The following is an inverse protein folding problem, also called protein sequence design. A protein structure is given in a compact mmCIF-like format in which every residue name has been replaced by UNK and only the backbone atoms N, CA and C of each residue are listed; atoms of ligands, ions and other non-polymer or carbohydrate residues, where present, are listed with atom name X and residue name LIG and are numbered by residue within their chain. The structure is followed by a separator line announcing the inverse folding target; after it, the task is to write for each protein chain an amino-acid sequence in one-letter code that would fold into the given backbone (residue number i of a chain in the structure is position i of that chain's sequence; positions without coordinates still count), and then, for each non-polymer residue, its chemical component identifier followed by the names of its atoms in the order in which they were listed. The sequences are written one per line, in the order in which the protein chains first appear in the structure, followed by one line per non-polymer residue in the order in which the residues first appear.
data_IF_105932516416
#
_entry.id   IF_105932516416
#
_cell.length_a   1.000
_cell.length_b   1.000
_cell.length_c   1.000
_cell.angle_alpha   90.00
_cell.angle_beta   90.00
_cell.angle_gamma   90.00
#
_symmetry.space_group_name_H-M   'P 1'
#
loop_
_entity.id
_entity.type
_entity.pdbx_description
1 polymer ?
#
# COMPACT_ATOMS: atom_id res chain seq x y z
N UNK A 1 -14.19 11.10 17.49
CA UNK A 1 -13.97 9.86 16.22
C UNK A 1 -12.52 10.27 15.15
N UNK A 2 -12.87 11.50 14.49
CA UNK A 2 -11.02 11.49 14.03
C UNK A 2 -10.12 11.48 14.54
N UNK A 3 -9.69 11.85 15.71
CA UNK A 3 -8.63 11.79 16.91
C UNK A 3 -8.31 10.08 16.90
N UNK A 4 -9.02 9.21 17.54
CA UNK A 4 -9.02 7.65 17.32
C UNK A 4 -8.42 7.57 16.08
N UNK A 5 -9.28 7.70 14.86
CA UNK A 5 -8.76 7.18 13.70
C UNK A 5 -7.21 8.00 13.47
N UNK A 6 -6.54 8.65 13.69
CA UNK A 6 -5.58 9.44 13.48
C UNK A 6 -4.28 8.16 14.57
N UNK A 7 -4.69 8.37 15.72
CA UNK A 7 -4.21 7.18 16.64
C UNK A 7 -3.84 6.29 16.00
N UNK A 8 -4.89 5.84 15.44
CA UNK A 8 -4.99 3.97 14.67
C UNK A 8 -4.35 4.36 13.88
N UNK A 9 -3.75 5.09 12.77
CA UNK A 9 -2.73 5.40 11.90
C UNK A 9 -0.99 5.25 12.31
N UNK A 10 -0.93 6.18 13.30
CA UNK A 10 -0.23 6.53 14.26
C UNK A 10 0.84 4.70 14.79
N UNK A 11 -0.36 4.03 15.36
CA UNK A 11 -0.16 2.61 16.16
C UNK A 11 0.32 1.53 14.45
N UNK A 12 -0.45 1.78 13.92
CA UNK A 12 -0.07 0.90 12.77
C UNK A 12 1.09 1.30 11.92
N UNK A 13 1.48 2.27 11.77
CA UNK A 13 2.74 2.61 11.31
C UNK A 13 4.38 2.28 11.84
N UNK A 14 3.93 2.95 13.10
CA UNK A 14 4.82 2.22 14.12
C UNK A 14 5.08 0.66 14.44
N UNK A 15 3.93 -0.31 13.95
CA UNK A 15 4.00 -1.42 13.89
C UNK A 15 4.86 -2.06 12.64
N UNK A 16 5.08 -1.31 12.02
CA UNK A 16 5.63 -1.51 10.71
C UNK A 16 7.49 -0.80 10.59
N UNK A 17 7.57 0.59 11.35
CA UNK A 17 8.86 0.89 11.37
C UNK A 17 9.72 0.44 12.64
N UNK A 18 8.83 0.25 13.68
CA UNK A 18 9.57 0.22 14.99
C UNK A 18 10.12 -1.45 14.94
N UNK A 19 9.63 -2.23 14.69
CA UNK A 19 10.17 -3.68 14.66
C UNK A 19 11.95 -3.82 14.29
N UNK A 20 12.47 -3.52 13.10
CA UNK A 20 13.32 -3.83 12.42
C UNK A 20 14.35 -2.94 13.11
N UNK A 21 14.03 -1.73 14.72
CA UNK A 21 14.60 -0.97 14.71
C UNK A 21 15.42 -1.88 16.78
N UNK A 22 14.12 -2.79 16.68
CA UNK A 22 14.27 -3.82 18.02
C UNK A 22 14.87 -5.39 17.33
N UNK A 23 15.10 -5.39 16.64
CA UNK A 23 15.72 -6.65 15.74
C UNK A 23 14.70 -7.67 15.17
N UNK A 24 13.21 -6.79 14.62
CA UNK A 24 12.35 -7.80 13.80
C UNK A 24 12.87 -7.51 12.42
N UNK A 25 13.39 -7.97 11.32
CA UNK A 25 13.92 -7.29 10.27
C UNK A 25 14.84 -6.65 10.66
N UNK A 26 15.41 -5.71 9.58
CA UNK A 26 16.45 -4.75 10.06
C UNK A 26 16.01 -3.89 8.59
N UNK A 27 16.63 -2.55 8.73
CA UNK A 27 17.17 -1.59 7.71
C UNK A 27 18.29 -1.31 6.97
N UNK A 28 18.17 -1.70 5.56
CA UNK A 28 19.36 -2.03 4.90
C UNK A 28 19.55 -0.87 3.57
N UNK A 29 20.43 -1.18 3.11
CA UNK A 29 20.66 0.04 1.49
C UNK A 29 19.89 -0.93 0.73
N UNK A 30 18.84 -0.08 0.19
CA UNK A 30 18.14 -0.82 -0.83
C UNK A 30 18.86 -0.64 -2.05
N UNK A 31 18.50 -1.41 -3.15
CA UNK A 31 19.11 -1.27 -4.58
C UNK A 31 20.36 -0.75 -4.93
N UNK A 32 20.14 0.19 -5.54
CA UNK A 32 21.63 1.04 -6.08
C UNK A 32 22.36 1.21 -4.32
N UNK A 33 22.13 1.06 -3.08
CA UNK A 33 22.75 1.30 -2.13
C UNK A 33 22.51 2.89 -1.60
N UNK A 34 21.99 3.86 -2.43
CA UNK A 34 21.62 5.40 -1.75
C UNK A 34 20.69 5.31 -1.06
N UNK A 35 19.71 4.43 -0.96
CA UNK A 35 18.52 4.34 0.15
C UNK A 35 18.21 3.63 0.80
N UNK A 36 18.14 4.01 2.42
CA UNK A 36 17.89 3.06 3.23
C UNK A 36 16.38 2.44 3.32
N UNK A 37 15.74 1.16 2.92
CA UNK A 37 14.98 0.48 3.45
C UNK A 37 14.43 -0.55 4.32
N UNK A 38 13.59 -1.40 4.42
CA UNK A 38 13.28 -2.52 4.94
C UNK A 38 14.01 -3.74 4.31
N UNK A 39 14.74 -4.41 4.88
CA UNK A 39 15.38 -5.65 4.63
C UNK A 39 13.64 -6.77 4.07
N UNK A 40 13.89 -6.15 2.67
CA UNK A 40 12.52 -7.45 2.08
C UNK A 40 13.45 -8.85 1.35
N UNK A 41 14.44 -8.90 0.54
CA UNK A 41 14.92 -9.37 -0.03
C UNK A 41 16.10 -10.54 0.73
N UNK A 42 16.61 -9.90 1.64
CA UNK A 42 18.07 -11.25 2.37
C UNK A 42 17.09 -12.12 3.22
N UNK A 43 18.00 -13.34 3.45
CA UNK A 43 17.44 -14.36 4.02
C UNK A 43 18.11 -13.95 5.65
N UNK A 44 17.75 -13.44 6.23
CA UNK A 44 18.77 -13.12 8.03
C UNK A 44 17.63 -14.07 8.99
N UNK A 45 17.79 -15.17 9.20
CA UNK A 45 17.09 -15.47 10.15
C UNK A 45 17.28 -15.14 11.53
N UNK A 46 18.34 -14.66 11.98
CA UNK A 46 18.77 -14.05 13.42
C UNK A 46 17.93 -12.32 13.25
N UNK A 47 16.93 -12.07 12.33
CA UNK A 47 15.96 -11.18 13.05
C UNK A 47 14.75 -11.80 12.04
N UNK A 48 14.37 -13.10 11.82
CA UNK A 48 13.67 -13.41 11.81
C UNK A 48 12.24 -12.66 10.05
N UNK A 49 13.57 -12.62 9.26
CA UNK A 49 13.57 -11.45 7.92
C UNK A 49 11.93 -11.68 6.98
N UNK A 50 11.59 -13.31 7.20
CA UNK A 50 10.83 -14.13 7.05
C UNK A 50 9.39 -13.80 7.15
N UNK A 51 9.71 -13.78 8.81
CA UNK A 51 7.97 -13.58 9.17
C UNK A 51 7.19 -12.05 9.28
N UNK A 52 8.28 -11.30 9.18
CA UNK A 52 8.15 -9.90 8.98
C UNK A 52 7.64 -9.02 7.32
N UNK A 53 8.13 -9.83 6.33
CA UNK A 53 8.02 -9.76 5.22
C UNK A 53 6.52 -10.45 5.11
N UNK A 54 6.01 -11.50 5.64
CA UNK A 54 4.51 -11.98 5.49
C UNK A 54 3.89 -10.98 6.47
N UNK A 55 4.10 -11.06 7.29
CA UNK A 55 2.89 -9.57 8.14
C UNK A 55 3.23 -8.80 7.38
N UNK A 56 3.78 -7.64 6.98
CA UNK A 56 3.96 -6.79 6.09
C UNK A 56 3.09 -7.02 4.82
N UNK A 57 3.14 -8.12 3.98
CA UNK A 57 2.67 -8.49 2.79
C UNK A 57 1.23 -8.74 3.42
N UNK A 58 0.61 -9.26 4.58
CA UNK A 58 -0.56 -9.42 5.47
C UNK A 58 -1.19 -8.48 5.66
N UNK A 59 -0.47 -7.73 6.68
CA UNK A 59 -1.46 -6.86 7.42
C UNK A 59 -1.40 -5.26 6.72
N UNK A 60 -0.63 -5.01 6.58
CA UNK A 60 0.16 -3.60 5.53
C UNK A 60 -0.29 -3.59 4.03
N UNK A 61 -0.15 -4.85 3.35
CA UNK A 61 -0.93 -4.56 1.97
C UNK A 61 -2.07 -5.07 1.99
N UNK A 62 -2.35 -6.27 2.51
CA UNK A 62 -3.33 -6.92 1.88
C UNK A 62 -4.90 -6.61 2.71
N UNK A 63 -4.83 -6.17 4.33
CA UNK A 63 -5.44 -5.22 5.45
C UNK A 63 -6.18 -4.07 4.32
N UNK A 64 -5.26 -3.42 4.22
CA UNK A 64 -5.66 -2.06 3.54
C UNK A 64 -6.36 -1.75 1.96
N UNK A 65 -5.88 -3.03 1.57
CA UNK A 65 -6.43 -3.63 -0.07
C UNK A 65 -8.08 -3.69 0.20
N UNK A 66 -7.95 -4.70 1.33
CA UNK A 66 -8.82 -4.84 1.03
C UNK A 66 -10.24 -3.82 1.72
N UNK A 67 -9.92 -3.28 2.76
CA UNK A 67 -10.26 -2.38 3.13
C UNK A 67 -10.98 -1.13 2.55
N UNK A 68 -10.01 -0.79 1.53
CA UNK A 68 -10.03 0.19 0.73
C UNK A 68 -11.35 0.26 -0.30
N UNK A 69 -10.91 -1.06 -0.43
CA UNK A 69 -11.56 -2.13 -2.30
C UNK A 69 -13.34 -1.66 -1.33
N UNK A 70 -13.72 -2.70 -0.35
CA UNK A 70 -14.97 -2.79 0.01
C UNK A 70 -15.28 -1.42 0.82
N UNK A 71 -14.72 -0.39 1.14
CA UNK A 71 -15.58 0.91 1.44
C UNK A 71 -15.67 1.68 0.04
N UNK A 72 -14.86 1.45 -0.53
CA UNK A 72 -15.19 2.44 -1.67
C UNK A 72 -16.08 2.05 -2.88
N UNK A 73 -16.14 0.14 -2.58
CA UNK A 73 -17.14 -0.48 -3.45
C UNK A 73 -18.03 -0.28 -2.94
N UNK A 74 -18.26 -0.25 -1.72
CA UNK A 74 -19.62 0.31 -0.95
C UNK A 74 -20.92 1.51 -1.02
N UNK A 75 -19.32 2.64 -1.22
CA UNK A 75 -19.96 4.21 -1.25
C UNK A 75 -20.43 4.48 -2.71
N UNK A 76 -19.63 3.85 -4.06
CA UNK A 76 -20.25 3.70 -5.33
C UNK A 76 -21.18 2.94 -5.87
N UNK A 77 -21.97 1.56 -4.80
CA UNK A 77 -22.95 1.43 -5.05
C UNK A 77 -24.41 2.49 -4.59
N UNK A 78 -23.70 2.93 -3.37
CA UNK A 78 -24.97 3.35 -2.56
C UNK A 78 -24.97 4.98 -3.42
N UNK A 79 -24.27 5.54 -4.21
CA UNK A 79 -24.06 6.65 -4.81
C UNK A 79 -24.53 6.40 -6.05
N UNK A 80 -24.94 5.45 -7.05
CA UNK A 80 -25.27 4.37 -7.99
C UNK A 80 -26.55 4.40 -7.89
N UNK A 81 -27.13 3.77 -6.30
CA UNK A 81 -28.53 3.52 -6.08
C UNK A 81 -29.33 5.07 -6.11
N UNK A 82 -28.72 5.88 -5.30
CA UNK A 82 -29.17 7.11 -5.35
C UNK A 82 -29.63 8.06 -6.53
N UNK A 83 -28.21 8.41 -7.49
CA UNK A 83 -28.59 8.58 -9.17
C UNK A 83 -29.54 8.03 -9.63
N UNK A 84 -29.97 6.88 -9.14
CA UNK A 84 -30.76 6.16 -10.23
C UNK A 84 -32.30 6.52 -9.67
N UNK A 85 -32.69 6.43 -8.28
CA UNK A 85 -33.76 7.82 -7.42
C UNK A 85 -33.85 8.32 -8.28
N UNK A 86 -32.85 9.11 -8.18
CA UNK A 86 -32.93 11.11 -8.77
C UNK A 86 -32.66 11.36 -10.35
N UNK A 87 -32.79 10.73 -11.28
CA UNK A 87 -32.45 10.53 -12.49
C UNK A 87 -32.43 12.37 -13.21
N UNK A 88 -33.83 12.85 -12.76
CA UNK A 88 -33.46 13.83 -13.33
C UNK A 88 -32.85 15.09 -12.76
N UNK A 89 -32.15 14.49 -11.57
CA UNK A 89 -30.99 15.54 -10.93
C UNK A 89 -30.28 15.61 -11.45
N UNK A 90 -29.54 16.41 -12.78
CA UNK A 90 -28.03 16.99 -12.88
C UNK A 90 -26.98 17.15 -12.03
N UNK A 91 -27.25 17.61 -10.67
CA UNK A 91 -26.27 17.40 -9.73
C UNK A 91 -26.14 16.11 -9.06
N UNK A 92 -27.23 15.37 -8.93
CA UNK A 92 -26.92 13.93 -8.25
C UNK A 92 -26.30 12.98 -9.36
N UNK A 93 -26.17 13.19 -10.76
CA UNK A 93 -25.62 12.36 -11.58
C UNK A 93 -23.99 12.81 -12.08
N UNK A 94 -24.01 14.50 -11.56
CA UNK A 94 -22.61 15.14 -11.75
C UNK A 94 -21.87 14.33 -10.34
N UNK A 95 -22.81 14.63 -9.31
CA UNK A 95 -22.08 13.83 -8.35
C UNK A 95 -21.53 12.48 -8.21
N UNK A 96 -21.92 11.33 -9.28
CA UNK A 96 -22.34 10.13 -8.99
C UNK A 96 -20.85 10.27 -9.85
N UNK A 97 -21.05 10.57 -11.01
CA UNK A 97 -19.73 10.74 -11.92
C UNK A 97 -18.39 11.25 -11.45
N UNK A 98 -18.62 12.09 -10.29
CA UNK A 98 -17.09 12.90 -9.60
C UNK A 98 -16.78 11.53 -8.57
N UNK A 99 -17.33 11.22 -7.75
CA UNK A 99 -17.29 10.46 -6.41
C UNK A 99 -16.75 9.26 -7.37
N UNK A 100 -17.30 8.44 -8.69
CA UNK A 100 -16.79 6.84 -9.31
C UNK A 100 -15.25 7.56 -9.69
N UNK A 101 -15.47 8.14 -10.41
CA UNK A 101 -13.90 9.43 -10.61
C UNK A 101 -12.70 8.98 -10.29
N UNK A 102 -12.97 9.76 -8.42
CA UNK A 102 -11.89 10.39 -7.80
C UNK A 102 -11.71 8.93 -6.72
N UNK A 103 -12.72 7.93 -6.75
CA UNK A 103 -12.85 6.91 -6.31
C UNK A 103 -11.53 5.55 -7.09
N UNK A 104 -11.73 5.58 -8.32
CA UNK A 104 -10.90 5.00 -9.17
C UNK A 104 -9.30 5.25 -10.02
N UNK A 105 -9.11 6.95 -9.48
CA UNK A 105 -7.97 7.24 -9.22
C UNK A 105 -7.51 6.78 -8.00
N UNK A 106 -7.96 6.72 -6.57
CA UNK A 106 -7.59 6.86 -5.31
C UNK A 106 -7.40 5.49 -5.32
N UNK A 107 -7.65 4.40 -6.07
CA UNK A 107 -7.54 3.12 -6.00
C UNK A 107 -5.87 2.85 -6.84
N UNK A 108 -6.03 3.11 -8.37
CA UNK A 108 -5.10 2.97 -8.86
C UNK A 108 -3.95 3.51 -8.38
N UNK A 109 -4.27 4.98 -7.08
CA UNK A 109 -2.90 5.15 -6.58
C UNK A 109 -2.36 4.84 -5.87
N UNK A 110 -3.34 3.81 -4.77
CA UNK A 110 -2.90 2.99 -4.37
C UNK A 110 -2.19 1.77 -4.73
N UNK A 111 -2.63 1.12 -5.73
CA UNK A 111 -2.22 -0.01 -6.96
C UNK A 111 -0.84 -0.21 -7.31
N UNK A 112 -0.76 1.31 -7.74
CA UNK A 112 0.63 1.84 -8.29
C UNK A 112 1.53 2.17 -7.06
N UNK A 113 1.32 2.37 -6.16
CA UNK A 113 2.43 2.90 -5.04
C UNK A 113 3.05 1.68 -4.35
N UNK A 114 2.28 0.49 -3.81
CA UNK A 114 2.42 -0.65 -3.54
C UNK A 114 2.37 -1.75 -3.99
N UNK A 115 1.45 -1.88 -4.82
CA UNK A 115 1.76 -3.82 -5.45
C UNK A 115 2.91 -4.06 -6.48
N UNK A 116 3.90 -2.89 -6.25
CA UNK A 116 5.52 -2.94 -7.33
C UNK A 116 5.98 -3.52 -5.97
N UNK A 117 6.06 -3.36 -4.68
CA UNK A 117 6.74 -3.52 -3.10
C UNK A 117 5.95 -4.73 -2.99
N UNK A 118 4.79 -5.04 -3.10
CA UNK A 118 4.22 -6.61 -2.92
C UNK A 118 4.95 -7.32 -3.60
N UNK A 119 4.69 -7.23 -5.03
CA UNK A 119 5.22 -8.09 -6.14
C UNK A 119 6.12 -8.59 -6.07
N UNK A 120 7.49 -7.61 -5.82
CA UNK A 120 8.56 -8.01 -5.96
C UNK A 120 9.16 -8.92 -4.87
N UNK A 121 8.53 -8.26 -3.63
CA UNK A 121 9.02 -9.34 -2.16
C UNK A 121 8.23 -10.74 -2.06
N UNK A 122 7.13 -10.96 -2.72
CA UNK A 122 6.37 -12.06 -3.02
C UNK A 122 7.40 -12.67 -3.82
N UNK A 123 7.38 -12.29 -5.09
CA UNK A 123 8.37 -12.85 -5.80
C UNK A 123 9.75 -13.15 -5.45
N UNK A 124 10.87 -12.64 -4.79
CA UNK A 124 11.88 -12.61 -3.97
C UNK A 124 11.57 -14.24 -3.25
N UNK A 125 10.50 -13.62 -2.26
CA UNK A 125 10.04 -14.85 -0.92
C UNK A 125 9.74 -16.36 -1.54
N UNK A 126 9.30 -16.28 -2.87
CA UNK A 126 9.31 -17.70 -3.59
C UNK A 126 9.94 -18.40 -3.97
N UNK A 127 11.02 -16.97 -5.06
CA UNK A 127 12.07 -17.54 -5.93
C UNK A 127 12.99 -17.70 -5.21
N UNK A 128 13.21 -18.05 -4.36
CA UNK A 128 14.47 -18.44 -3.26
C UNK A 128 15.64 -19.44 -4.04
N UNK A 129 16.41 -17.94 -3.60
CA UNK A 129 17.92 -18.99 -4.01
C UNK A 129 18.37 -17.80 -5.69
N UNK A 130 17.30 -17.54 -6.39
CA UNK A 130 18.03 -16.28 -7.57
C UNK A 130 18.61 -15.27 -6.37
N UNK A 131 19.25 -14.66 -7.41
CA UNK A 131 20.07 -13.03 -7.20
C UNK A 131 19.21 -12.39 -8.32
N UNK A 132 18.86 -10.70 -7.68
CA UNK A 132 18.01 -10.05 -8.22
C UNK A 132 19.35 -9.01 -8.61
N UNK A 133 19.19 -7.86 -9.99
CA UNK A 133 19.88 -6.84 -9.87
C UNK A 133 19.62 -5.72 -9.12
N UNK A 134 20.31 -4.56 -8.90
CA UNK A 134 20.33 -3.60 -8.03
C UNK A 134 18.95 -2.99 -8.96
N UNK A 135 18.63 -2.49 -9.99
CA UNK A 135 17.74 -1.98 -10.55
C UNK A 135 16.63 -2.66 -10.08
N UNK A 136 16.06 -3.93 -10.38
CA UNK A 136 15.44 -4.83 -10.07
C UNK A 136 14.85 -4.31 -8.59
N UNK A 137 15.48 -4.37 -7.75
CA UNK A 137 15.03 -3.64 -6.17
C UNK A 137 14.87 -2.33 -6.21
N UNK A 138 15.09 -1.30 -7.01
CA UNK A 138 14.91 -0.30 -7.59
C UNK A 138 13.56 0.18 -7.85
N UNK A 139 13.02 -0.80 -8.64
CA UNK A 139 11.75 -0.06 -9.34
C UNK A 139 10.04 -0.08 -8.33
N UNK A 140 10.25 -0.99 -7.45
CA UNK A 140 9.22 -0.81 -6.17
C UNK A 140 9.48 0.53 -5.34
N UNK A 141 10.83 0.78 -5.12
CA UNK A 141 11.33 2.30 -3.96
C UNK A 141 10.77 3.23 -4.88
N UNK A 142 10.92 3.55 -6.75
CA UNK A 142 10.67 4.51 -7.45
C UNK A 142 8.71 4.64 -7.16
N UNK A 143 8.14 3.72 -7.09
CA UNK A 143 6.73 3.88 -6.86
C UNK A 143 6.08 3.97 -5.93
N UNK A 144 6.82 3.99 -4.79
CA UNK A 144 6.62 4.33 -3.55
C UNK A 144 6.85 6.01 -3.13
N UNK A 145 8.44 6.17 -3.46
CA UNK A 145 8.76 7.56 -3.28
C UNK A 145 8.22 8.46 -3.94
N UNK A 146 7.34 8.41 -5.63
CA UNK A 146 7.10 8.93 -5.55
C UNK A 146 5.44 9.40 -5.46
N UNK A 147 4.63 8.57 -4.93
CA UNK A 147 3.45 8.53 -4.07
C UNK A 147 3.12 10.04 -3.49
N UNK A 148 4.35 10.51 -2.53
CA UNK A 148 4.59 11.46 -1.82
C UNK A 148 4.30 12.50 -2.35
N UNK A 149 4.30 12.77 -4.19
CA UNK A 149 3.93 13.55 -4.91
C UNK A 149 2.52 13.43 -5.45
N UNK A 150 2.24 12.68 -5.83
CA UNK A 150 0.80 12.57 -6.75
C UNK A 150 -0.42 11.98 -5.51
N UNK A 151 -0.24 11.19 -4.27
CA UNK A 151 -1.36 11.42 -3.56
C UNK A 151 -1.90 12.77 -2.65
N UNK A 152 -1.05 13.94 -2.87
CA UNK A 152 -1.60 15.03 -2.18
C UNK A 152 -2.41 15.80 -2.69
N UNK A 153 -2.27 15.13 -4.50
CA UNK A 153 -2.98 16.51 -4.91
C UNK A 153 -4.18 15.71 -5.67
#
# INVERSE_FOLDING_TARGET
HAIMGVVFTWIMALACAAPPLVGWSRYIPEGLQCSCGIDYYTRAPNVNNESFVIYMFSCHFCIPLTIISFCYGRLVCTVKEAAAQQQESETTQRAEREVTRMVIIMVISFLVCWVPYASVAWYIFTHQGSSFGPVFMTIPSFFAKSSALYNPL
#
